data_IF_295760686570
#
_entry.id   IF_295760686570
#
_cell.length_a   1.000
_cell.length_b   1.000
_cell.length_c   1.000
_cell.angle_alpha   90.00
_cell.angle_beta   90.00
_cell.angle_gamma   90.00
#
_symmetry.space_group_name_H-M   'P 1'
#
loop_
_entity.id
_entity.type
_entity.pdbx_description
1 polymer ?
#
# COMPACT_ATOMS: atom_id res chain seq x y z
N UNK A 1 -39.44 -37.75 7.15
CA UNK A 1 -39.63 -36.66 6.19
C UNK A 1 -39.80 -35.23 6.62
N UNK A 2 -40.65 -35.18 7.54
CA UNK A 2 -41.52 -33.60 7.66
C UNK A 2 -40.55 -33.16 9.18
N UNK A 3 -39.30 -33.58 9.74
CA UNK A 3 -37.85 -32.82 10.34
C UNK A 3 -37.30 -32.90 9.66
N UNK A 4 -36.48 -33.83 8.38
CA UNK A 4 -35.89 -33.38 7.39
C UNK A 4 -35.80 -32.09 6.34
N UNK A 5 -36.98 -31.66 6.11
CA UNK A 5 -37.96 -30.14 5.62
C UNK A 5 -37.87 -29.10 6.57
N UNK A 6 -37.79 -29.58 8.28
CA UNK A 6 -37.87 -28.36 8.43
C UNK A 6 -35.94 -27.87 8.76
N UNK A 7 -35.28 -29.11 9.07
CA UNK A 7 -33.73 -28.45 8.93
C UNK A 7 -33.35 -27.80 7.52
N UNK A 8 -33.95 -28.83 6.86
CA UNK A 8 -33.43 -27.66 5.01
C UNK A 8 -33.91 -26.31 5.16
N UNK A 9 -34.87 -25.70 5.42
CA UNK A 9 -35.37 -25.03 6.03
C UNK A 9 -34.83 -23.69 6.63
N UNK A 10 -34.46 -24.24 7.93
CA UNK A 10 -33.43 -23.11 9.07
C UNK A 10 -31.99 -22.95 8.20
N UNK A 11 -31.58 -24.00 7.55
CA UNK A 11 -30.15 -24.05 6.64
C UNK A 11 -30.57 -23.04 5.46
N UNK A 12 -31.44 -22.80 4.57
CA UNK A 12 -31.98 -22.31 3.63
C UNK A 12 -31.52 -20.80 3.89
N UNK A 13 -32.37 -19.85 5.62
CA UNK A 13 -32.75 -19.15 6.30
C UNK A 13 -31.40 -18.17 6.46
N UNK A 14 -30.16 -18.95 6.91
CA UNK A 14 -29.05 -18.49 7.22
C UNK A 14 -28.29 -17.95 6.47
N UNK A 15 -28.01 -18.56 4.91
CA UNK A 15 -27.17 -18.97 3.59
C UNK A 15 -27.77 -17.38 3.11
N UNK A 16 -29.29 -16.94 3.06
CA UNK A 16 -29.67 -15.62 2.55
C UNK A 16 -29.04 -14.58 3.18
N UNK A 17 -29.15 -14.33 4.57
CA UNK A 17 -28.95 -13.77 5.91
C UNK A 17 -27.50 -13.12 5.77
N UNK A 18 -26.42 -13.95 5.20
CA UNK A 18 -25.14 -13.94 5.55
C UNK A 18 -24.22 -13.47 3.90
N UNK A 19 -25.25 -13.58 2.59
CA UNK A 19 -24.98 -12.93 1.71
C UNK A 19 -25.26 -11.53 1.41
N UNK A 20 -26.28 -11.03 2.32
CA UNK A 20 -27.16 -10.08 2.22
C UNK A 20 -26.08 -8.87 2.72
N UNK A 21 -25.70 -9.43 3.95
CA UNK A 21 -24.68 -8.59 5.00
C UNK A 21 -23.26 -8.31 4.30
N UNK A 22 -22.62 -9.29 3.87
CA UNK A 22 -21.33 -8.62 2.66
C UNK A 22 -21.84 -8.15 1.68
N UNK A 23 -22.52 -8.28 0.78
CA UNK A 23 -23.02 -7.17 -0.01
C UNK A 23 -23.01 -6.03 0.44
N UNK A 24 -23.83 -5.60 1.02
CA UNK A 24 -24.11 -4.76 1.84
C UNK A 24 -23.07 -3.69 2.62
N UNK A 25 -22.15 -4.41 2.98
CA UNK A 25 -20.33 -3.68 3.24
C UNK A 25 -19.95 -3.59 2.63
N UNK A 26 -19.74 -4.23 1.28
CA UNK A 26 -18.81 -3.92 0.20
C UNK A 26 -19.20 -2.85 -0.56
N UNK A 27 -20.65 -2.21 -0.68
CA UNK A 27 -21.26 -1.33 -0.98
C UNK A 27 -20.94 -0.02 -0.01
N UNK A 28 -21.03 -0.14 1.21
CA UNK A 28 -20.95 0.98 2.29
C UNK A 28 -19.25 1.40 2.00
N UNK A 29 -18.27 0.43 1.93
CA UNK A 29 -16.92 0.16 2.03
C UNK A 29 -16.88 1.51 0.92
N UNK A 30 -17.35 0.59 -0.22
CA UNK A 30 -16.89 1.44 -1.86
C UNK A 30 -17.59 3.23 -1.66
N UNK A 31 -18.31 3.71 -0.72
CA UNK A 31 -19.14 4.71 -0.47
C UNK A 31 -18.18 5.36 1.24
N UNK A 32 -16.98 4.78 0.92
CA UNK A 32 -16.27 5.16 2.45
C UNK A 32 -17.03 5.89 3.84
N UNK A 33 -18.30 4.78 3.92
CA UNK A 33 -18.64 4.72 4.88
C UNK A 33 -18.44 3.49 5.77
N UNK A 34 -17.10 3.69 6.83
CA UNK A 34 -16.20 2.63 6.82
C UNK A 34 -17.30 1.72 8.38
N UNK A 35 -17.67 3.07 9.22
CA UNK A 35 -18.16 2.78 10.32
C UNK A 35 -18.98 1.72 10.30
N UNK A 36 -20.40 2.29 9.32
CA UNK A 36 -21.50 1.06 8.85
C UNK A 36 -21.48 -0.02 8.31
N UNK A 37 -19.70 -0.22 7.28
CA UNK A 37 -18.87 -1.08 6.58
C UNK A 37 -19.01 -2.29 7.59
N UNK A 38 -18.14 -1.93 8.68
CA UNK A 38 -17.35 -2.42 9.66
C UNK A 38 -18.49 -2.97 10.54
N UNK A 39 -19.46 -2.79 10.22
CA UNK A 39 -20.83 -3.62 11.60
C UNK A 39 -21.39 -4.68 10.33
N UNK A 40 -21.53 -3.97 9.11
CA UNK A 40 -22.23 -5.13 8.07
C UNK A 40 -20.87 -6.21 8.02
N UNK A 41 -19.53 -6.19 8.10
CA UNK A 41 -18.70 -7.02 7.98
C UNK A 41 -18.33 -8.15 9.05
N UNK A 42 -18.66 -7.51 10.33
CA UNK A 42 -18.62 -7.97 11.94
C UNK A 42 -20.18 -9.36 11.92
N UNK A 43 -21.20 -9.00 10.88
CA UNK A 43 -22.20 -10.07 10.73
C UNK A 43 -22.10 -11.06 9.84
N UNK A 44 -20.79 -11.18 9.51
CA UNK A 44 -20.73 -12.20 8.17
C UNK A 44 -20.34 -13.41 9.18
N UNK A 45 -20.88 -14.62 8.96
CA UNK A 45 -20.89 -15.70 9.90
C UNK A 45 -19.51 -16.60 9.74
N UNK A 46 -18.43 -17.19 10.20
CA UNK A 46 -17.18 -17.62 10.34
C UNK A 46 -17.45 -19.23 9.15
N UNK A 47 -18.98 -19.58 9.12
CA UNK A 47 -19.31 -20.64 8.36
C UNK A 47 -19.18 -19.90 7.06
N UNK A 48 -19.26 -18.77 6.38
CA UNK A 48 -19.34 -18.48 5.12
C UNK A 48 -18.66 -18.21 4.19
N UNK A 49 -18.77 -18.84 2.94
CA UNK A 49 -17.42 -18.48 2.22
C UNK A 49 -16.76 -17.38 1.65
N UNK A 50 -17.96 -15.88 2.34
CA UNK A 50 -17.23 -14.83 2.26
C UNK A 50 -16.23 -14.13 3.02
N UNK A 51 -16.41 -14.68 4.63
CA UNK A 51 -15.89 -14.61 6.34
C UNK A 51 -14.51 -14.46 5.46
N UNK A 52 -13.43 -15.22 5.00
CA UNK A 52 -12.14 -14.52 4.46
C UNK A 52 -11.90 -13.40 4.16
N UNK A 53 -13.19 -12.64 3.15
CA UNK A 53 -13.03 -11.08 2.37
C UNK A 53 -13.47 -10.05 3.30
N UNK A 54 -14.52 -10.77 3.96
CA UNK A 54 -15.02 -10.01 5.22
C UNK A 54 -13.95 -9.20 6.77
N UNK A 55 -13.23 -10.61 6.97
CA UNK A 55 -11.72 -10.35 7.15
C UNK A 55 -10.78 -9.52 6.68
N UNK A 56 -10.90 -9.58 5.25
CA UNK A 56 -9.65 -8.23 4.92
C UNK A 56 -10.23 -7.26 4.88
N UNK A 57 -11.77 -6.90 4.87
CA UNK A 57 -12.27 -5.39 4.59
C UNK A 57 -12.35 -5.26 6.05
N UNK A 58 -12.23 -6.04 7.31
CA UNK A 58 -12.27 -5.45 8.63
C UNK A 58 -10.82 -4.96 8.94
N UNK A 59 -9.76 -5.78 8.32
CA UNK A 59 -8.58 -5.21 8.34
C UNK A 59 -7.63 -4.17 7.34
N UNK A 60 -8.64 -4.00 6.58
CA UNK A 60 -8.75 -2.86 5.42
C UNK A 60 -9.19 -1.59 6.51
N UNK A 61 -10.57 -1.25 6.96
CA UNK A 61 -10.85 -0.68 7.67
C UNK A 61 -9.86 0.14 8.95
N UNK A 62 -9.51 -1.07 9.44
CA UNK A 62 -8.49 -0.68 10.63
C UNK A 62 -7.29 -0.27 10.66
N UNK A 63 -6.69 -0.98 9.05
CA UNK A 63 -5.41 0.24 8.86
C UNK A 63 -5.55 1.48 8.59
N UNK A 64 -6.66 1.86 7.96
CA UNK A 64 -7.37 2.97 7.31
C UNK A 64 -7.45 4.17 8.17
N UNK A 65 -8.05 3.16 9.52
CA UNK A 65 -8.19 3.96 10.85
C UNK A 65 -6.61 4.08 11.74
N UNK A 66 -5.52 3.92 10.99
CA UNK A 66 -4.26 3.39 11.74
C UNK A 66 -4.42 2.45 13.11
N UNK A 67 -5.19 1.65 13.20
CA UNK A 67 -5.61 0.91 14.41
C UNK A 67 -4.95 -0.32 13.94
N UNK A 68 -3.88 -0.31 14.26
CA UNK A 68 -2.37 -1.29 13.46
C UNK A 68 -2.59 -2.81 14.40
N UNK A 69 -2.83 -2.51 15.63
CA UNK A 69 -3.10 -3.89 16.50
C UNK A 69 -4.34 -4.59 15.89
N UNK A 70 -5.59 -3.72 15.69
CA UNK A 70 -6.87 -4.63 15.15
C UNK A 70 -6.48 -4.92 13.98
N UNK A 71 -6.07 -4.23 12.81
CA UNK A 71 -5.56 -4.88 11.66
C UNK A 71 -4.50 -5.97 11.72
N UNK A 72 -3.71 -6.16 12.70
CA UNK A 72 -2.67 -7.28 12.44
C UNK A 72 -3.28 -8.33 12.89
N UNK A 73 -4.65 -8.32 14.02
CA UNK A 73 -5.25 -9.67 14.11
C UNK A 73 -6.37 -10.11 13.33
N UNK A 74 -6.96 -8.74 12.31
CA UNK A 74 -7.58 -10.03 10.68
C UNK A 74 -6.76 -10.24 9.91
N UNK A 75 -5.52 -9.73 9.61
CA UNK A 75 -4.54 -10.18 8.71
C UNK A 75 -3.57 -11.20 9.05
N UNK A 76 -3.55 -11.54 10.30
CA UNK A 76 -2.61 -12.55 10.56
C UNK A 76 -3.66 -13.80 10.52
N UNK A 77 -5.08 -13.89 10.55
CA UNK A 77 -6.02 -14.89 10.55
C UNK A 77 -5.92 -15.26 9.44
N UNK A 78 -5.94 -14.22 8.05
CA UNK A 78 -5.63 -14.24 7.02
C UNK A 78 -4.34 -15.30 6.35
N UNK A 79 -3.19 -14.83 6.84
CA UNK A 79 -2.12 -15.44 6.69
C UNK A 79 -1.90 -16.35 7.17
N UNK A 80 -2.07 -16.66 8.29
CA UNK A 80 -2.05 -18.17 8.42
C UNK A 80 -2.97 -19.25 8.18
N UNK A 81 -4.26 -18.80 7.71
CA UNK A 81 -5.09 -19.54 6.30
C UNK A 81 -4.94 -20.00 5.36
N UNK A 82 -4.37 -18.70 4.55
CA UNK A 82 -3.77 -18.75 3.18
C UNK A 82 -2.59 -18.47 2.96
N UNK A 83 -1.47 -18.99 3.53
CA UNK A 83 0.02 -18.47 3.20
C UNK A 83 0.16 -18.17 1.70
N UNK A 84 0.03 -19.08 1.10
CA UNK A 84 -0.04 -18.82 -0.89
C UNK A 84 -0.45 -17.62 -1.22
N UNK A 85 -1.37 -16.74 -0.15
CA UNK A 85 -2.13 -14.99 -1.03
C UNK A 85 -0.85 -14.29 -1.01
N UNK A 86 -0.63 -13.68 -2.42
CA UNK A 86 0.81 -12.70 -1.96
C UNK A 86 -0.10 -11.13 -1.30
N UNK A 87 -1.16 -10.83 -1.73
CA UNK A 87 -1.79 -9.92 -0.95
C UNK A 87 -2.01 -10.33 0.58
N UNK A 88 -2.22 -10.74 1.32
CA UNK A 88 -2.69 -11.09 2.46
C UNK A 88 -1.15 -11.42 3.22
N UNK A 89 -0.14 -11.76 2.64
CA UNK A 89 1.63 -11.79 3.03
C UNK A 89 1.62 -10.04 2.71
N UNK A 90 1.29 -9.55 1.44
CA UNK A 90 1.79 -8.31 1.75
C UNK A 90 0.99 -7.24 2.83
N UNK A 91 -0.40 -7.32 3.16
CA UNK A 91 -1.19 -6.48 4.00
C UNK A 91 -0.83 -6.51 5.58
N UNK A 92 -0.30 -8.04 5.57
CA UNK A 92 0.26 -8.28 7.41
C UNK A 92 1.48 -7.97 6.69
N UNK A 93 2.75 -8.18 6.19
CA UNK A 93 4.19 -7.73 6.50
C UNK A 93 3.88 -5.60 6.30
N UNK A 94 2.75 -5.39 5.70
CA UNK A 94 2.49 -3.98 5.62
C UNK A 94 1.87 -2.82 7.22
N UNK A 95 1.10 -3.71 7.55
CA UNK A 95 0.66 -3.64 9.17
C UNK A 95 1.64 -3.91 9.52
N UNK A 96 2.24 -4.61 9.94
CA UNK A 96 3.75 -4.57 10.89
C UNK A 96 4.52 -3.71 10.88
N UNK A 97 4.78 -2.83 9.37
CA UNK A 97 6.04 -1.88 8.93
C UNK A 97 5.07 -0.79 10.04
N UNK A 98 3.88 -0.73 9.18
CA UNK A 98 3.32 0.57 9.78
C UNK A 98 3.10 0.78 11.08
N UNK A 99 2.58 -0.64 11.91
CA UNK A 99 2.74 -0.41 13.30
C UNK A 99 4.10 -0.31 14.28
N UNK A 100 5.12 -0.46 13.30
CA UNK A 100 6.81 -0.45 13.55
C UNK A 100 6.94 0.95 13.83
N UNK A 101 6.79 1.69 13.01
CA UNK A 101 6.81 3.13 12.96
C UNK A 101 6.16 3.55 13.70
N UNK A 102 5.03 3.32 15.04
CA UNK A 102 4.51 4.32 15.65
C UNK A 102 5.22 4.03 17.03
N UNK A 103 6.58 2.96 16.95
CA UNK A 103 6.98 2.27 18.07
C UNK A 103 8.36 2.61 18.55
N UNK A 104 9.09 3.09 19.80
CA UNK A 104 10.26 3.32 19.68
C UNK A 104 11.46 2.40 19.01
N UNK A 105 13.12 2.98 18.21
CA UNK A 105 13.03 1.91 17.52
C UNK A 105 13.33 0.48 18.13
N UNK A 106 13.79 0.86 19.15
CA UNK A 106 14.38 -0.71 19.79
C UNK A 106 13.06 -1.26 19.83
N UNK A 107 12.01 -0.91 19.86
CA UNK A 107 10.65 -2.04 19.73
C UNK A 107 10.29 -2.58 18.46
N UNK A 108 10.80 -1.31 17.31
CA UNK A 108 10.09 -1.73 16.25
C UNK A 108 11.41 -2.41 15.23
N UNK A 109 12.80 -2.87 16.44
CA UNK A 109 13.98 -3.58 15.77
C UNK A 109 13.35 -5.09 15.59
N UNK A 110 12.33 -5.15 16.49
CA UNK A 110 11.92 -6.95 16.40
C UNK A 110 10.45 -6.96 15.68
N UNK A 111 10.53 -5.96 14.71
CA UNK A 111 9.36 -6.44 14.07
C UNK A 111 9.81 -6.72 12.24
N UNK A 112 11.21 -6.18 12.74
CA UNK A 112 12.36 -6.14 11.09
C UNK A 112 12.11 -8.04 9.85
N UNK A 113 12.45 -8.88 11.03
CA UNK A 113 12.17 -10.27 10.22
C UNK A 113 11.35 -10.57 9.60
N UNK A 114 9.75 -9.87 10.35
CA UNK A 114 9.08 -10.56 10.02
C UNK A 114 8.15 -9.76 8.95
N UNK A 115 8.36 -8.37 8.97
CA UNK A 115 8.04 -7.72 8.02
C UNK A 115 9.10 -7.88 6.67
N UNK A 116 10.32 -8.28 6.90
CA UNK A 116 10.93 -8.72 5.46
C UNK A 116 10.41 -10.05 5.06
N UNK A 117 9.90 -10.75 5.83
CA UNK A 117 9.84 -12.31 5.57
C UNK A 117 8.47 -12.01 4.42
N UNK A 118 7.59 -11.50 5.14
CA UNK A 118 6.23 -11.76 4.39
C UNK A 118 6.26 -10.85 3.33
N UNK A 119 6.55 -9.44 3.02
CA UNK A 119 6.65 -8.69 1.66
C UNK A 119 7.94 -9.90 1.16
N UNK A 120 8.73 -10.66 1.29
CA UNK A 120 9.28 -11.33 -0.05
C UNK A 120 8.53 -12.28 -0.22
N UNK A 121 7.98 -13.11 0.51
CA UNK A 121 6.85 -14.14 0.55
C UNK A 121 6.13 -13.51 -0.77
N UNK A 122 5.36 -11.79 -0.38
CA UNK A 122 4.30 -11.93 -1.13
C UNK A 122 4.55 -11.46 -2.71
N UNK A 123 6.50 -10.97 -2.93
CA UNK A 123 7.06 -10.58 -3.90
C UNK A 123 7.13 -11.97 -4.49
N UNK A 124 7.85 -13.09 -4.19
CA UNK A 124 7.70 -14.52 -4.68
C UNK A 124 6.71 -15.31 -5.38
N UNK A 125 5.30 -14.93 -4.72
CA UNK A 125 3.94 -15.52 -4.59
C UNK A 125 3.59 -15.06 -5.38
N UNK A 126 3.69 -13.20 -5.90
CA UNK A 126 3.55 -12.41 -7.31
C UNK A 126 4.36 -12.05 -8.07
N UNK A 127 4.97 -12.09 -8.83
CA UNK A 127 5.91 -11.73 -9.78
C UNK A 127 5.26 -10.25 -10.29
N UNK A 128 4.06 -9.73 -10.16
CA UNK A 128 3.62 -8.69 -10.76
C UNK A 128 3.24 -7.61 -10.08
N UNK A 129 3.03 -7.84 -8.42
CA UNK A 129 2.97 -6.91 -7.56
C UNK A 129 3.40 -5.71 -7.49
N UNK A 130 2.97 -4.76 -7.77
CA UNK A 130 3.81 -3.40 -7.74
C UNK A 130 3.94 -3.07 -6.50
N UNK A 131 2.94 -2.88 -5.54
CA UNK A 131 3.25 -2.34 -4.09
C UNK A 131 3.88 -3.61 -2.87
N UNK A 132 3.98 -4.32 -3.85
CA UNK A 132 5.34 -4.92 -2.49
C UNK A 132 6.58 -4.40 -3.07
N UNK A 133 6.97 -4.65 -4.24
CA UNK A 133 8.20 -3.89 -4.96
C UNK A 133 8.73 -2.64 -4.64
N UNK A 134 7.47 -1.55 -4.20
CA UNK A 134 7.54 -0.44 -3.76
C UNK A 134 8.06 -0.64 -2.02
N UNK A 135 7.15 -0.97 -1.29
CA UNK A 135 7.41 -1.27 0.05
C UNK A 135 8.69 -2.17 0.43
N UNK A 136 9.41 -2.98 -0.33
CA UNK A 136 10.68 -3.31 -0.12
C UNK A 136 11.95 -2.77 -0.79
N UNK A 137 11.49 -1.33 -1.59
CA UNK A 137 12.33 -0.54 -1.94
C UNK A 137 12.53 0.61 -0.99
N UNK A 138 11.79 0.60 -0.43
CA UNK A 138 11.39 1.95 1.04
C UNK A 138 12.20 1.04 2.26
N UNK A 139 11.77 0.09 2.46
CA UNK A 139 12.25 -0.66 3.42
C UNK A 139 13.84 -1.02 3.73
N UNK A 140 14.16 -1.58 2.16
CA UNK A 140 15.77 -0.70 2.37
C UNK A 140 16.25 -0.01 2.45
N UNK A 141 15.51 1.22 1.91
CA UNK A 141 16.50 2.31 2.14
C UNK A 141 16.00 3.04 3.40
N UNK A 142 14.74 2.12 3.96
CA UNK A 142 15.32 3.34 5.79
C UNK A 142 15.97 2.48 6.83
N UNK A 143 15.98 1.14 6.32
CA UNK A 143 16.45 0.34 7.17
C UNK A 143 18.39 0.68 7.73
N UNK A 144 18.73 0.70 9.00
CA UNK A 144 20.02 0.78 9.15
C UNK A 144 20.68 -0.63 8.38
N UNK A 145 21.83 -0.51 7.53
CA UNK A 145 22.93 -1.45 7.56
C UNK A 145 23.13 -2.67 8.39
N UNK A 146 23.37 -2.26 9.11
CA UNK A 146 23.18 -3.22 10.35
C UNK A 146 21.90 -4.56 10.56
N UNK A 147 20.54 -3.59 10.16
CA UNK A 147 19.23 -4.13 10.25
C UNK A 147 18.89 -4.75 8.61
N UNK A 148 20.02 -4.86 8.09
CA UNK A 148 20.74 -5.46 6.43
C UNK A 148 19.47 -4.31 5.10
N UNK A 149 19.65 -3.05 5.36
CA UNK A 149 18.96 -1.92 4.78
C UNK A 149 20.55 -1.93 3.39
N UNK A 150 20.22 -2.19 2.56
CA UNK A 150 21.37 -1.94 1.36
C UNK A 150 20.44 -1.06 0.08
N UNK A 151 20.87 -0.40 -0.54
CA UNK A 151 20.50 0.96 -1.52
C UNK A 151 20.62 -0.40 -2.62
N UNK A 152 21.49 -0.79 -3.18
CA UNK A 152 21.97 -1.85 -4.28
C UNK A 152 20.84 -2.80 -4.31
N UNK A 153 20.31 -3.32 -2.99
CA UNK A 153 18.95 -4.72 -2.67
C UNK A 153 17.55 -3.27 -3.21
N UNK A 154 17.75 -2.59 -2.96
CA UNK A 154 16.54 -1.27 -2.86
C UNK A 154 16.64 -1.02 -4.77
N UNK A 155 17.62 -1.25 -5.09
CA UNK A 155 17.83 -0.97 -6.77
C UNK A 155 17.31 -2.07 -7.25
N UNK A 156 17.84 -3.74 -6.80
CA UNK A 156 17.10 -4.53 -7.63
C UNK A 156 15.90 -4.87 -7.49
N UNK A 157 15.70 -4.35 -6.70
CA UNK A 157 13.58 -4.27 -6.01
C UNK A 157 12.74 -3.20 -7.56
N UNK A 158 13.73 -1.97 -7.57
CA UNK A 158 12.77 -1.09 -8.14
C UNK A 158 13.59 -1.04 -9.87
N UNK A 159 14.42 -2.29 -10.19
CA UNK A 159 14.65 -2.70 -11.58
C UNK A 159 13.54 -3.60 -12.22
N UNK A 160 13.39 -4.33 -11.19
CA UNK A 160 11.61 -5.51 -11.27
C UNK A 160 10.79 -4.89 -11.26
N UNK A 161 10.47 -3.79 -10.54
CA UNK A 161 9.27 -3.06 -10.65
C UNK A 161 9.22 -2.28 -12.30
N UNK A 162 10.58 -1.67 -12.46
CA UNK A 162 10.80 -1.36 -13.71
C UNK A 162 10.08 -2.43 -14.81
N UNK A 163 10.32 -3.31 -14.61
CA UNK A 163 9.75 -4.91 -16.02
C UNK A 163 7.89 -5.20 -15.68
N UNK A 164 7.08 -4.46 -14.70
CA UNK A 164 6.44 -4.48 -14.31
C UNK A 164 5.55 -3.54 -14.67
N UNK A 165 6.03 -1.79 -14.21
CA UNK A 165 5.75 -0.80 -14.37
C UNK A 165 7.40 0.06 -15.27
N UNK A 166 7.13 0.27 -16.12
CA UNK A 166 8.03 1.40 -16.22
C UNK A 166 8.30 2.67 -15.16
N UNK A 167 7.17 3.22 -15.28
CA UNK A 167 6.60 4.46 -14.91
C UNK A 167 7.67 4.50 -13.37
N UNK A 168 6.44 3.44 -12.83
CA UNK A 168 7.37 2.72 -11.13
C UNK A 168 8.49 2.60 -11.04
N UNK A 169 9.18 1.69 -11.72
CA UNK A 169 10.61 1.69 -11.80
C UNK A 169 11.74 2.69 -11.87
N UNK A 170 10.84 3.93 -12.85
CA UNK A 170 11.75 5.27 -13.00
C UNK A 170 11.87 6.12 -11.03
N UNK A 171 10.43 6.10 -11.04
CA UNK A 171 10.19 6.57 -9.71
C UNK A 171 11.05 6.20 -8.29
N UNK A 172 10.84 4.84 -8.79
CA UNK A 172 11.34 4.10 -7.28
C UNK A 172 13.40 4.37 -7.67
N UNK A 173 13.89 4.40 -8.01
CA UNK A 173 15.31 4.94 -9.04
C UNK A 173 15.53 6.20 -8.52
N UNK A 174 14.73 7.45 -8.97
CA UNK A 174 14.20 8.41 -8.37
C UNK A 174 14.42 8.74 -7.12
N UNK A 175 13.21 8.00 -6.32
CA UNK A 175 13.51 7.85 -4.21
C UNK A 175 14.86 7.31 -4.49
N UNK A 176 15.57 6.60 -4.45
CA UNK A 176 16.53 5.91 -3.91
C UNK A 176 17.75 6.76 -4.02
N UNK A 177 17.99 7.42 -5.54
CA UNK A 177 19.15 7.98 -5.67
C UNK A 177 18.78 9.77 -4.86
N UNK A 178 17.74 10.02 -5.21
CA UNK A 178 17.36 11.15 -3.95
C UNK A 178 17.52 10.87 -2.41
N UNK A 179 17.51 9.40 -1.96
CA UNK A 179 17.69 9.09 -0.45
C UNK A 179 19.07 9.01 -0.33
N UNK A 180 20.18 8.73 -1.28
CA UNK A 180 21.79 8.30 -1.51
C UNK A 180 22.25 10.06 -1.84
N UNK A 181 21.31 11.13 -1.81
CA UNK A 181 21.55 12.26 -1.84
C UNK A 181 22.21 12.88 -3.43
N UNK A 182 22.24 11.62 -4.50
CA UNK A 182 22.35 11.60 -5.85
C UNK A 182 21.61 12.69 -6.47
N UNK A 183 21.35 13.96 -6.67
CA UNK A 183 20.03 14.88 -7.07
C UNK A 183 20.17 14.73 -8.40
N UNK A 184 21.24 14.51 -8.93
CA UNK A 184 21.66 14.74 -10.60
C UNK A 184 21.11 13.52 -11.46
N UNK A 185 21.06 12.07 -10.56
CA UNK A 185 21.05 10.97 -10.63
C UNK A 185 19.00 11.06 -10.56
N UNK A 186 18.56 11.60 -9.71
CA UNK A 186 17.03 11.47 -9.16
C UNK A 186 16.65 12.13 -10.26
N UNK A 187 17.05 13.69 -10.32
CA UNK A 187 16.54 14.49 -11.19
C UNK A 187 16.22 14.17 -12.87
N UNK A 188 17.31 13.10 -13.14
CA UNK A 188 17.42 12.31 -14.49
C UNK A 188 16.30 11.01 -14.16
N UNK A 189 16.13 10.51 -13.53
CA UNK A 189 15.29 9.43 -13.15
C UNK A 189 13.58 9.84 -12.77
N UNK A 190 13.41 10.96 -12.38
CA UNK A 190 12.14 11.58 -12.21
C UNK A 190 12.06 12.59 -13.61
N UNK A 191 12.63 12.92 -14.49
CA UNK A 191 12.46 13.17 -16.01
C UNK A 191 11.97 12.05 -16.18
N UNK A 192 12.54 10.85 -16.60
CA UNK A 192 12.11 9.61 -17.24
C UNK A 192 10.49 9.27 -16.98
N UNK A 193 10.69 9.44 -15.58
CA UNK A 193 9.34 8.77 -15.01
C UNK A 193 8.37 10.04 -15.84
N UNK A 194 9.05 11.29 -15.72
CA UNK A 194 7.63 12.10 -16.07
C UNK A 194 7.31 11.90 -17.99
N UNK A 195 8.51 11.63 -18.36
CA UNK A 195 8.60 11.52 -19.91
C UNK A 195 7.56 10.59 -20.14
N UNK A 196 7.68 9.19 -19.52
CA UNK A 196 6.91 7.71 -20.06
C UNK A 196 5.46 7.60 -19.57
N UNK A 197 4.88 8.34 -17.93
CA UNK A 197 3.68 8.47 -17.31
C UNK A 197 3.15 9.54 -17.48
N UNK A 198 3.71 11.16 -16.72
CA UNK A 198 3.29 11.95 -17.07
C UNK A 198 2.14 12.52 -16.23
N UNK A 199 1.72 11.70 -14.65
CA UNK A 199 1.54 11.51 -13.74
C UNK A 199 1.27 13.16 -13.11
N UNK A 200 0.10 13.40 -12.16
CA UNK A 200 0.77 14.20 -11.10
C UNK A 200 1.51 13.05 -9.94
N UNK A 201 1.59 12.55 -9.91
CA UNK A 201 2.74 11.99 -9.19
C UNK A 201 4.28 12.33 -9.76
N UNK A 202 4.54 11.99 -10.80
CA UNK A 202 5.75 11.98 -11.87
C UNK A 202 5.99 14.17 -11.51
N UNK A 203 4.72 14.70 -11.68
CA UNK A 203 5.01 16.18 -11.48
C UNK A 203 5.80 16.42 -9.61
N UNK A 204 4.61 15.87 -9.47
CA UNK A 204 5.40 16.58 -7.72
C UNK A 204 6.46 15.61 -7.13
N UNK A 205 6.97 14.57 -7.53
CA UNK A 205 8.31 14.10 -7.20
C UNK A 205 9.52 14.56 -7.32
N UNK A 206 9.38 15.14 -8.98
CA UNK A 206 10.29 16.20 -9.66
C UNK A 206 10.25 17.45 -8.63
N UNK A 207 9.17 18.27 -8.52
CA UNK A 207 8.75 19.31 -7.55
C UNK A 207 9.74 19.69 -6.60
N UNK A 208 9.32 18.36 -5.71
CA UNK A 208 9.86 18.07 -4.39
C UNK A 208 11.25 17.93 -4.69
N UNK A 209 12.05 17.15 -5.84
CA UNK A 209 13.19 17.03 -5.87
C UNK A 209 13.95 18.92 -5.82
N UNK A 210 13.17 19.81 -7.15
CA UNK A 210 13.58 21.35 -7.14
C UNK A 210 13.33 22.17 -6.07
N UNK A 211 12.27 21.88 -5.03
CA UNK A 211 12.33 22.91 -4.19
C UNK A 211 12.68 22.58 -2.79
N UNK A 212 13.12 21.05 -2.58
CA UNK A 212 13.64 21.01 -1.51
C UNK A 212 14.94 20.23 -1.25
N UNK A 213 15.10 20.01 -2.21
CA UNK A 213 17.18 19.23 -2.08
C UNK A 213 17.72 20.37 -2.89
N UNK A 214 17.13 20.67 -4.37
CA UNK A 214 18.52 21.30 -5.32
C UNK A 214 18.11 22.69 -5.34
N UNK A 215 17.12 23.08 -4.75
CA UNK A 215 16.70 24.96 -4.49
C UNK A 215 16.46 25.31 -5.93
N UNK A 216 16.53 25.02 -6.87
CA UNK A 216 15.89 25.21 -8.34
C UNK A 216 15.00 25.70 -8.57
N UNK A 217 14.34 26.90 -7.53
CA UNK A 217 13.23 27.64 -8.18
C UNK A 217 13.02 28.08 -9.58
N UNK A 218 13.76 28.13 -10.12
CA UNK A 218 12.88 28.86 -11.86
C UNK A 218 12.95 27.17 -12.51
N UNK A 219 13.48 26.15 -12.57
CA UNK A 219 13.32 24.89 -12.80
C UNK A 219 11.57 24.58 -12.16
N UNK A 220 11.54 24.58 -10.53
CA UNK A 220 10.38 24.46 -10.24
C UNK A 220 9.42 25.01 -10.64
N UNK A 221 9.44 26.47 -10.67
CA UNK A 221 8.15 27.44 -11.01
C UNK A 221 7.96 26.76 -12.41
N UNK A 222 8.73 26.72 -13.82
CA UNK A 222 8.51 26.17 -15.31
C UNK A 222 8.00 24.33 -15.12
N UNK A 223 7.97 23.75 -14.15
CA UNK A 223 7.61 22.14 -14.11
C UNK A 223 6.16 22.86 -13.59
N UNK A 224 6.03 23.52 -12.45
CA UNK A 224 4.86 23.47 -11.73
C UNK A 224 3.50 24.28 -12.80
N UNK A 225 4.58 25.25 -13.44
CA UNK A 225 3.10 25.52 -14.78
C UNK A 225 2.98 24.63 -15.73
N UNK A 226 3.61 23.69 -16.24
CA UNK A 226 3.42 22.55 -17.05
C UNK A 226 2.62 21.77 -16.60
N UNK A 227 2.66 21.87 -15.20
CA UNK A 227 1.90 20.64 -14.53
C UNK A 227 0.69 20.75 -14.10
N UNK A 228 0.35 21.76 -13.88
CA UNK A 228 -1.44 22.79 -14.09
C UNK A 228 -1.84 22.77 -15.69
N UNK A 229 -1.25 22.95 -16.59
CA UNK A 229 -1.77 23.13 -17.98
C UNK A 229 -2.14 21.39 -18.60
N UNK A 230 -1.22 20.84 -17.72
CA UNK A 230 -1.17 18.90 -18.08
C UNK A 230 -2.87 18.38 -17.24
N UNK A 231 -2.81 18.86 -15.93
CA UNK A 231 -3.69 18.31 -14.89
C UNK A 231 -4.21 19.15 -14.40
N UNK A 232 -5.09 20.11 -15.01
CA UNK A 232 -5.99 21.55 -14.57
C UNK A 232 -6.75 20.93 -12.98
N UNK A 233 -6.91 20.07 -13.18
CA UNK A 233 -8.35 19.55 -12.06
C UNK A 233 -6.98 19.12 -10.63
N UNK A 234 -6.24 19.08 -10.71
CA UNK A 234 -5.46 18.80 -9.48
C UNK A 234 -5.05 19.74 -8.71
N UNK A 235 -4.52 19.21 -7.44
CA UNK A 235 -4.75 20.36 -6.21
C UNK A 235 -2.57 20.66 -6.30
N UNK A 236 -2.40 21.73 -7.26
CA UNK A 236 -1.06 22.17 -6.97
C UNK A 236 -0.79 23.43 -5.66
N UNK A 237 -1.89 23.55 -4.92
CA UNK A 237 -1.99 24.32 -3.42
C UNK A 237 -0.67 24.22 -2.53
N UNK A 238 -0.18 23.06 -2.27
CA UNK A 238 0.84 22.69 -1.44
C UNK A 238 2.71 23.23 -2.18
N UNK A 239 2.03 23.37 -3.30
CA UNK A 239 3.63 23.92 -3.94
C UNK A 239 3.23 25.36 -4.61
N UNK A 240 2.50 25.68 -4.86
CA UNK A 240 2.18 27.22 -5.21
C UNK A 240 2.77 27.95 -3.89
N UNK A 241 2.56 27.56 -2.68
CA UNK A 241 2.76 28.29 -1.14
C UNK A 241 4.23 28.65 -0.90
N UNK A 242 5.23 27.80 -1.93
CA UNK A 242 6.73 27.59 -2.06
C UNK A 242 7.24 28.75 -2.74
N UNK A 243 6.53 29.02 -3.59
CA UNK A 243 7.22 30.34 -4.30
C UNK A 243 6.61 31.85 -4.15
N UNK A 244 5.70 32.12 -3.28
CA UNK A 244 5.34 33.13 -2.42
C UNK A 244 6.03 33.58 -1.48
#
# INVERSE_FOLDING_TARGET
MRNLIIYIFILFSSVLTAQNSFKKGEQLFKNEQWLEAKSKFQEVESSSANYPKSQEYLGDIAAHQKEWDEALDYYEYLVEKYPESANYNFKYGGALGMKALTLSKMQAAFYISDIKYYLKQAAQLDSKHIEVRWALVELYMELPGILGGSSETAYQYAYQLQKISEVDGWLAKGFIARKEEDFSLAEKYFKNALRVGGSVTCYEKLLELYLQNTKEHHKAKNLLEEAKKAHPHANWTSFVSKFS
#
